data_IF_436131085663
#
_entry.id   IF_436131085663
#
_cell.length_a   1.000
_cell.length_b   1.000
_cell.length_c   1.000
_cell.angle_alpha   90.00
_cell.angle_beta   90.00
_cell.angle_gamma   90.00
#
_symmetry.space_group_name_H-M   'P 1'
#
loop_
_entity.id
_entity.type
_entity.pdbx_description
1 polymer ?
#
# COMPACT_ATOMS: atom_id res chain seq x y z
N UNK A 1 -20.15 49.69 22.87
CA UNK A 1 -20.41 48.48 22.04
C UNK A 1 -20.03 48.03 20.83
N UNK A 2 -18.96 47.35 21.10
CA UNK A 2 -18.32 46.55 19.92
C UNK A 2 -19.28 45.32 19.10
N UNK A 3 -19.83 45.22 18.19
CA UNK A 3 -20.37 43.72 17.72
C UNK A 3 -19.39 43.09 16.86
N UNK A 4 -18.83 41.60 17.45
CA UNK A 4 -17.70 41.22 17.12
C UNK A 4 -19.15 40.25 15.87
N UNK A 5 -18.71 40.64 14.87
CA UNK A 5 -19.29 39.73 13.57
C UNK A 5 -18.71 38.40 14.03
N UNK A 6 -19.45 37.82 14.03
CA UNK A 6 -18.98 35.63 14.29
C UNK A 6 -18.89 35.33 12.59
N UNK A 7 -17.64 35.46 12.19
CA UNK A 7 -17.72 34.53 10.58
C UNK A 7 -17.62 33.12 11.30
N UNK A 8 -19.33 32.80 10.62
CA UNK A 8 -19.01 31.56 10.00
C UNK A 8 -17.83 30.82 9.39
N UNK A 9 -17.14 29.56 9.45
CA UNK A 9 -15.90 28.94 8.70
C UNK A 9 -17.34 28.98 7.38
N UNK A 10 -16.44 29.24 6.14
CA UNK A 10 -16.80 29.02 5.14
C UNK A 10 -16.63 27.37 4.83
N UNK A 11 -17.71 26.97 4.02
CA UNK A 11 -17.83 25.39 3.90
C UNK A 11 -16.61 25.50 3.07
N UNK A 12 -15.74 25.23 2.70
CA UNK A 12 -14.51 25.08 2.15
C UNK A 12 -15.25 23.59 1.25
N UNK A 13 -16.04 23.69 0.22
CA UNK A 13 -16.91 22.68 -0.44
C UNK A 13 -16.49 22.72 -2.01
N UNK A 14 -15.03 22.75 -2.19
CA UNK A 14 -14.46 22.43 -4.10
C UNK A 14 -13.69 20.51 -3.62
N UNK A 15 -14.92 20.06 -4.34
CA UNK A 15 -14.20 18.39 -4.43
C UNK A 15 -13.00 18.31 -4.38
N UNK A 16 -12.32 17.48 -3.73
CA UNK A 16 -10.96 17.40 -3.52
C UNK A 16 -10.55 16.58 -4.87
N UNK A 17 -10.52 17.18 -6.13
CA UNK A 17 -10.48 16.41 -7.31
C UNK A 17 -9.06 14.95 -7.80
N UNK A 18 -8.36 16.02 -7.12
CA UNK A 18 -7.03 15.20 -7.24
C UNK A 18 -6.99 13.69 -5.79
N UNK A 19 -8.35 14.02 -4.72
CA UNK A 19 -8.64 12.49 -3.98
C UNK A 19 -9.38 12.10 -4.98
N UNK A 20 -10.90 12.26 -5.54
CA UNK A 20 -10.95 11.48 -6.25
C UNK A 20 -10.73 10.90 -7.42
N UNK A 21 -9.56 11.74 -7.91
CA UNK A 21 -8.88 10.75 -8.76
C UNK A 21 -7.81 9.80 -8.70
N UNK A 22 -7.35 9.78 -7.25
CA UNK A 22 -6.50 9.29 -6.81
C UNK A 22 -6.94 7.75 -6.41
N UNK A 23 -8.26 8.19 -5.55
CA UNK A 23 -9.08 7.06 -5.31
C UNK A 23 -9.69 6.13 -6.67
N UNK A 24 -10.17 6.58 -7.44
CA UNK A 24 -10.89 6.12 -9.08
C UNK A 24 -9.77 5.13 -9.41
N UNK A 25 -8.31 6.30 -9.61
CA UNK A 25 -7.28 5.48 -10.34
C UNK A 25 -6.90 4.20 -9.45
N UNK A 26 -6.89 3.82 -8.31
CA UNK A 26 -6.63 3.00 -7.10
C UNK A 26 -8.05 1.63 -7.70
N UNK A 27 -8.86 2.20 -7.79
CA UNK A 27 -10.12 1.35 -7.95
C UNK A 27 -10.09 0.54 -9.79
N UNK A 28 -9.09 1.62 -10.78
CA UNK A 28 -9.29 0.88 -11.89
C UNK A 28 -8.08 0.30 -12.22
N UNK A 29 -6.79 0.27 -11.62
CA UNK A 29 -5.70 -1.00 -11.28
C UNK A 29 -6.40 -1.78 -11.24
N UNK A 30 -6.51 -1.96 -9.59
CA UNK A 30 -7.81 -3.40 -8.87
C UNK A 30 -8.28 -4.16 -9.97
N UNK A 31 -9.37 -3.46 -10.46
CA UNK A 31 -10.38 -3.74 -11.52
C UNK A 31 -9.14 -4.44 -12.55
N UNK A 32 -8.48 -4.11 -13.46
CA UNK A 32 -7.36 -4.63 -14.34
C UNK A 32 -6.79 -5.70 -13.52
N UNK A 33 -6.40 -5.18 -12.75
CA UNK A 33 -5.36 -6.51 -11.54
C UNK A 33 -5.87 -7.73 -11.21
N UNK A 34 -7.65 -7.58 -11.03
CA UNK A 34 -8.41 -8.71 -11.00
C UNK A 34 -8.77 -9.47 -11.96
N UNK A 35 -8.85 -9.08 -13.21
CA UNK A 35 -8.59 -10.25 -14.62
C UNK A 35 -7.37 -10.90 -14.52
N UNK A 36 -5.96 -10.30 -14.11
CA UNK A 36 -5.07 -11.48 -13.95
C UNK A 36 -4.52 -12.44 -13.20
N UNK A 37 -5.21 -12.15 -11.55
CA UNK A 37 -5.79 -12.91 -10.71
C UNK A 37 -6.57 -13.58 -10.62
N UNK A 38 -7.49 -13.51 -11.85
CA UNK A 38 -8.79 -14.33 -11.66
C UNK A 38 -8.72 -15.31 -13.08
N UNK A 39 -7.70 -15.20 -13.73
CA UNK A 39 -6.87 -15.77 -14.96
C UNK A 39 -6.99 -17.43 -14.50
N UNK A 40 -7.53 -18.49 -15.01
CA UNK A 40 -7.20 -19.92 -14.73
C UNK A 40 -6.74 -20.21 -15.36
N UNK A 41 -5.17 -20.77 -15.55
CA UNK A 41 -4.63 -21.71 -16.53
C UNK A 41 -4.55 -23.51 -15.91
N UNK A 42 -5.37 -23.75 -17.22
CA UNK A 42 -5.95 -25.31 -17.00
C UNK A 42 -4.68 -25.81 -16.85
N UNK A 43 -3.16 -25.22 -16.98
CA UNK A 43 -1.66 -26.24 -16.89
C UNK A 43 -1.03 -25.50 -15.99
N UNK A 44 -1.68 -24.86 -15.24
CA UNK A 44 -1.34 -23.98 -14.32
C UNK A 44 0.45 -23.28 -14.42
N UNK A 45 0.68 -22.74 -15.56
CA UNK A 45 2.41 -23.15 -16.01
C UNK A 45 2.31 -21.52 -16.15
N UNK A 46 1.32 -20.54 -16.23
CA UNK A 46 0.95 -19.16 -16.10
C UNK A 46 0.61 -18.33 -14.49
N UNK A 47 1.83 -18.26 -13.95
CA UNK A 47 1.49 -17.58 -12.41
C UNK A 47 2.67 -16.35 -12.49
N UNK A 48 1.98 -15.24 -12.41
CA UNK A 48 2.75 -13.92 -12.51
C UNK A 48 3.19 -13.48 -11.34
N UNK A 49 4.45 -13.31 -11.06
CA UNK A 49 5.03 -13.18 -9.89
C UNK A 49 4.97 -11.68 -9.19
N UNK A 50 4.42 -11.76 -8.17
CA UNK A 50 4.36 -9.60 -7.53
C UNK A 50 5.04 -9.11 -8.47
N UNK A 51 5.89 -9.49 -8.78
CA UNK A 51 6.95 -7.73 -9.69
C UNK A 51 6.17 -7.54 -10.80
N UNK A 52 5.70 -8.66 -11.65
CA UNK A 52 4.70 -8.42 -12.46
C UNK A 52 3.32 -7.91 -12.13
N UNK A 53 3.32 -8.49 -11.39
CA UNK A 53 1.23 -8.02 -10.56
C UNK A 53 1.33 -6.33 -10.50
N UNK A 54 2.73 -5.80 -9.80
CA UNK A 54 3.30 -4.75 -9.25
C UNK A 54 2.95 -3.83 -10.39
N UNK A 55 3.56 -3.95 -11.66
CA UNK A 55 3.88 -3.28 -12.92
C UNK A 55 2.41 -3.43 -13.59
N UNK A 56 1.68 -4.11 -13.45
CA UNK A 56 0.48 -4.28 -14.13
C UNK A 56 -0.65 -3.27 -13.42
N UNK A 57 -0.59 -2.99 -12.40
CA UNK A 57 -1.20 -2.58 -11.24
C UNK A 57 -0.66 -0.91 -11.61
N UNK A 58 0.76 -0.38 -11.51
CA UNK A 58 1.65 0.99 -11.73
C UNK A 58 1.05 1.71 -12.94
N UNK A 59 1.25 0.80 -14.30
CA UNK A 59 0.85 1.15 -15.12
C UNK A 59 -0.36 1.44 -15.47
N UNK A 60 -1.39 0.26 -15.11
CA UNK A 60 -2.38 0.95 -14.97
C UNK A 60 -3.00 2.36 -14.28
N UNK A 61 -2.77 2.07 -12.96
CA UNK A 61 -2.95 3.48 -12.08
C UNK A 61 -2.20 4.78 -13.02
N UNK A 62 -1.20 4.73 -13.57
CA UNK A 62 -0.29 6.18 -14.27
C UNK A 62 -1.06 6.30 -15.45
N UNK A 63 -1.61 5.22 -15.88
CA UNK A 63 -2.18 5.35 -17.24
C UNK A 63 -3.79 6.37 -17.31
N UNK A 64 -4.38 5.61 -15.92
CA UNK A 64 -6.10 6.74 -15.39
C UNK A 64 -5.23 8.04 -14.77
N UNK A 65 -4.22 8.21 -14.61
CA UNK A 65 -3.90 9.47 -13.86
C UNK A 65 -3.55 10.66 -15.10
N UNK A 66 -2.74 9.81 -15.94
CA UNK A 66 -2.35 10.64 -17.11
C UNK A 66 -3.85 11.17 -18.08
N UNK A 67 -4.42 9.76 -18.48
CA UNK A 67 -5.95 10.23 -19.08
C UNK A 67 -6.61 11.68 -18.17
N UNK A 68 -6.63 11.88 -17.10
CA UNK A 68 -7.29 12.91 -15.93
C UNK A 68 -6.79 14.03 -15.98
N UNK A 69 -4.86 13.86 -16.17
CA UNK A 69 -4.24 15.12 -16.61
C UNK A 69 -4.23 15.50 -15.43
N UNK A 70 -3.57 14.84 -14.09
CA UNK A 70 -3.18 15.17 -12.84
C UNK A 70 -1.83 14.12 -12.74
N UNK A 71 -1.12 14.19 -13.45
CA UNK A 71 0.15 13.15 -13.36
C UNK A 71 1.54 14.21 -12.59
N UNK A 72 1.02 15.50 -12.81
CA UNK A 72 2.20 17.05 -12.29
C UNK A 72 2.11 16.83 -10.57
N UNK A 73 0.61 16.22 -10.15
CA UNK A 73 -0.12 15.99 -9.16
C UNK A 73 -0.16 15.04 -8.45
N UNK A 74 0.16 13.61 -8.84
CA UNK A 74 -0.11 12.20 -8.28
C UNK A 74 1.36 11.38 -9.10
N UNK A 75 2.02 11.52 -8.36
CA UNK A 75 3.57 10.67 -8.85
C UNK A 75 3.23 9.25 -7.96
N UNK A 76 4.18 8.37 -9.19
CA UNK A 76 4.22 7.08 -8.44
C UNK A 76 5.98 6.99 -8.41
N UNK A 77 6.80 6.74 -7.58
CA UNK A 77 8.28 6.65 -7.65
C UNK A 77 8.02 5.35 -7.46
N UNK A 78 8.93 4.14 -8.45
CA UNK A 78 9.12 2.48 -7.93
C UNK A 78 10.98 2.75 -7.69
N UNK A 79 10.31 2.10 -6.49
CA UNK A 79 12.00 1.53 -6.11
C UNK A 79 12.81 0.41 -6.74
N UNK A 80 14.07 1.12 -7.24
CA UNK A 80 15.22 0.00 -7.67
C UNK A 80 15.33 -1.42 -6.16
N UNK A 81 15.53 -2.81 -7.16
CA UNK A 81 15.86 -3.76 -6.22
C UNK A 81 16.60 -3.28 -5.04
N UNK A 82 17.84 -2.82 -5.10
CA UNK A 82 18.30 -2.40 -3.96
C UNK A 82 17.69 -1.12 -2.86
N UNK A 83 17.00 -0.45 -3.72
CA UNK A 83 16.26 -0.01 -2.46
C UNK A 83 15.18 -0.37 -1.60
N UNK A 84 14.46 -1.44 -2.58
CA UNK A 84 13.48 -2.33 -1.86
C UNK A 84 13.85 -3.21 -0.46
N UNK A 85 15.31 -3.75 -1.06
CA UNK A 85 15.63 -4.62 -0.17
C UNK A 85 16.04 -4.02 1.33
N UNK A 86 16.50 -2.07 0.96
CA UNK A 86 17.08 -1.46 2.32
C UNK A 86 15.81 -1.03 2.88
N UNK A 87 14.93 -0.70 2.51
CA UNK A 87 13.19 0.36 3.06
C UNK A 87 12.49 -0.95 2.95
N UNK A 88 12.18 -1.82 2.16
CA UNK A 88 11.11 -2.71 2.77
C UNK A 88 9.66 -2.36 1.33
N UNK A 89 9.82 -0.91 0.76
CA UNK A 89 8.81 -0.33 0.06
C UNK A 89 8.79 -0.72 -1.52
N UNK A 90 7.93 -0.79 -1.92
CA UNK A 90 8.25 -0.74 -3.31
C UNK A 90 7.88 0.33 -3.66
N UNK A 91 7.04 0.95 -4.09
CA UNK A 91 6.98 2.06 -4.60
C UNK A 91 6.25 3.42 -3.33
N UNK A 92 6.81 4.10 -4.16
CA UNK A 92 5.67 5.54 -2.74
C UNK A 92 4.64 6.40 -4.37
N UNK A 93 3.48 6.10 -3.62
CA UNK A 93 2.39 7.23 -3.93
C UNK A 93 2.78 8.75 -3.75
N UNK A 94 2.90 9.72 -3.96
CA UNK A 94 2.96 11.32 -3.69
C UNK A 94 1.91 12.26 -4.48
N UNK A 95 1.06 12.01 -3.38
CA UNK A 95 -0.01 13.38 -3.50
C UNK A 95 0.25 14.79 -3.29
N UNK A 96 0.97 15.95 -4.32
CA UNK A 96 1.07 17.19 -4.10
C UNK A 96 -0.29 18.38 -4.03
N UNK A 97 -0.25 19.05 -2.81
CA UNK A 97 -0.93 20.37 -2.97
C UNK A 97 -0.79 21.30 -3.87
N UNK A 98 -1.50 22.31 -4.36
CA UNK A 98 -1.72 23.19 -5.26
C UNK A 98 -0.75 23.75 -5.38
N UNK A 99 0.18 23.82 -4.26
CA UNK A 99 1.82 24.98 -3.96
C UNK A 99 3.15 24.04 -4.32
N UNK A 100 2.67 22.87 -5.20
CA UNK A 100 3.75 21.37 -5.50
C UNK A 100 4.18 21.21 -4.01
N UNK A 101 3.88 21.22 -2.80
CA UNK A 101 4.01 21.03 -1.16
C UNK A 101 3.57 19.63 -1.31
N UNK A 102 4.25 18.29 -0.20
CA UNK A 102 4.03 17.11 -0.61
C UNK A 102 2.38 16.79 0.49
N UNK A 103 1.62 16.91 -0.07
CA UNK A 103 0.16 16.67 1.05
C UNK A 103 -0.33 15.45 1.71
N UNK A 104 0.47 14.49 1.24
CA UNK A 104 0.90 12.85 1.21
C UNK A 104 1.23 12.03 0.53
N UNK A 105 2.06 11.69 1.40
CA UNK A 105 2.87 10.55 0.62
C UNK A 105 2.06 8.24 1.36
N UNK A 106 1.94 7.56 0.50
CA UNK A 106 1.92 6.67 0.53
C UNK A 106 2.97 5.20 0.16
N UNK A 107 3.98 5.30 0.99
CA UNK A 107 5.08 4.56 0.78
C UNK A 107 4.34 2.99 0.55
N UNK A 108 4.37 2.13 -0.16
CA UNK A 108 3.93 1.10 -0.26
C UNK A 108 4.60 0.16 -0.62
N UNK A 109 4.12 -1.42 0.92
CA UNK A 109 4.88 -2.36 0.11
C UNK A 109 3.57 -3.54 -0.16
N UNK A 110 4.10 -4.22 -1.04
CA UNK A 110 3.11 -5.24 -1.55
C UNK A 110 3.36 -6.86 -1.55
N UNK A 111 2.53 -7.91 -1.44
CA UNK A 111 3.03 -9.18 -0.95
C UNK A 111 1.64 -10.00 -1.99
N UNK A 112 1.44 -11.04 -2.72
CA UNK A 112 0.80 -12.27 -2.77
C UNK A 112 0.41 -13.09 -1.77
N UNK A 113 -0.86 -13.30 -1.49
CA UNK A 113 -1.24 -14.10 -0.53
C UNK A 113 -1.78 -15.67 -1.03
N UNK A 114 -2.15 -15.58 -2.12
CA UNK A 114 -2.85 -16.59 -2.89
C UNK A 114 -2.61 -18.42 -1.91
N UNK A 115 -3.18 -19.08 -1.69
CA UNK A 115 -2.76 -20.60 -1.14
C UNK A 115 -1.69 -21.21 -2.38
N UNK A 116 -1.55 -20.96 -3.60
CA UNK A 116 -0.05 -20.93 -4.04
C UNK A 116 1.13 -20.51 -4.26
N UNK A 117 0.81 -19.20 -3.76
CA UNK A 117 1.99 -18.16 -3.62
C UNK A 117 2.73 -19.04 -2.06
N UNK A 118 1.84 -18.86 -1.08
CA UNK A 118 2.35 -19.40 0.34
C UNK A 118 3.23 -21.17 0.09
N UNK A 119 2.85 -21.78 -1.23
CA UNK A 119 3.15 -22.96 -1.56
C UNK A 119 4.41 -22.73 -1.97
N UNK A 120 4.81 -21.73 -3.22
CA UNK A 120 5.94 -21.10 -3.56
C UNK A 120 6.79 -21.00 -2.66
N UNK A 121 6.35 -20.00 -1.78
CA UNK A 121 7.82 -19.40 -1.16
C UNK A 121 8.25 -20.51 -0.25
N UNK A 122 7.48 -21.50 -0.21
CA UNK A 122 7.69 -22.73 0.68
C UNK A 122 9.45 -23.63 -0.36
N UNK A 123 8.90 -23.69 -1.44
CA UNK A 123 9.77 -24.03 -2.64
C UNK A 123 10.97 -22.93 -2.84
N UNK A 124 11.08 -22.26 -2.56
CA UNK A 124 12.23 -20.74 -2.90
C UNK A 124 13.01 -20.69 -2.46
N UNK A 125 12.37 -21.06 -0.77
CA UNK A 125 13.38 -20.54 0.44
C UNK A 125 14.11 -22.02 0.28
N UNK A 126 14.52 -23.04 -0.59
CA UNK A 126 15.53 -24.19 -0.96
C UNK A 126 16.63 -23.72 -2.34
N UNK A 127 16.14 -22.45 -2.99
CA UNK A 127 16.47 -22.31 -4.29
C UNK A 127 17.21 -20.97 -4.59
N UNK A 128 17.19 -19.76 -4.19
CA UNK A 128 17.74 -18.69 -3.66
C UNK A 128 19.22 -18.40 -3.40
N UNK A 129 20.00 -19.69 -4.30
CA UNK A 129 21.46 -18.95 -3.85
C UNK A 129 22.07 -19.02 -5.11
N UNK A 130 21.36 -17.81 -5.89
CA UNK A 130 21.64 -17.73 -7.19
C UNK A 130 21.99 -16.17 -8.14
N UNK A 131 22.44 -15.36 -6.53
CA UNK A 131 23.69 -14.24 -6.77
C UNK A 131 23.93 -14.00 -5.78
N UNK A 132 25.61 -14.36 -4.98
CA UNK A 132 25.61 -14.36 -3.89
C UNK A 132 26.49 -12.90 -3.21
N UNK A 133 27.26 -12.35 -4.08
CA UNK A 133 28.09 -11.50 -4.08
C UNK A 133 27.90 -9.92 -3.31
N UNK A 134 26.69 -9.44 -3.88
CA UNK A 134 26.31 -7.71 -3.98
C UNK A 134 24.79 -8.16 -2.97
N UNK A 135 24.17 -9.11 -2.97
CA UNK A 135 22.88 -9.31 -2.45
C UNK A 135 23.44 -9.85 -1.01
N UNK A 136 24.03 -10.45 -0.88
CA UNK A 136 24.90 -10.73 0.54
C UNK A 136 25.34 -9.90 1.40
N UNK A 137 25.97 -8.83 0.88
CA UNK A 137 26.44 -7.37 1.80
C UNK A 137 25.08 -6.81 2.22
N UNK A 138 24.45 -6.36 0.94
CA UNK A 138 22.87 -5.92 1.86
C UNK A 138 22.22 -6.27 2.62
N UNK A 139 22.08 -7.65 2.28
CA UNK A 139 21.18 -8.54 3.13
C UNK A 139 22.10 -9.14 4.59
N UNK A 140 23.24 -9.19 4.81
CA UNK A 140 23.97 -9.06 6.09
C UNK A 140 23.90 -7.65 6.73
N UNK A 141 23.84 -6.44 6.18
CA UNK A 141 23.56 -5.40 7.05
C UNK A 141 22.36 -5.23 7.32
N UNK A 142 21.48 -5.72 6.65
CA UNK A 142 19.81 -5.00 6.56
C UNK A 142 19.27 -6.43 7.08
N UNK A 143 19.53 -7.61 7.43
CA UNK A 143 19.06 -9.00 8.09
C UNK A 143 17.99 -8.68 8.99
N UNK A 144 18.50 -7.59 10.24
CA UNK A 144 17.71 -7.42 11.32
C UNK A 144 16.64 -7.21 11.43
N UNK A 145 16.30 -6.77 10.41
CA UNK A 145 14.55 -6.15 10.25
C UNK A 145 14.06 -6.48 8.90
N UNK A 146 12.63 -6.56 9.49
CA UNK A 146 11.70 -7.39 8.79
C UNK A 146 11.04 -6.25 7.80
N UNK A 147 10.23 -6.54 6.51
CA UNK A 147 10.13 -5.54 5.73
C UNK A 147 8.94 -4.53 6.39
N UNK A 148 8.13 -5.29 6.71
CA UNK A 148 7.34 -4.10 7.90
C UNK A 148 7.85 -3.46 8.57
N UNK A 149 8.85 -3.60 9.60
CA UNK A 149 9.94 -2.71 10.59
C UNK A 149 10.56 -1.81 9.58
N UNK A 150 11.19 -2.12 8.09
CA UNK A 150 11.80 -1.66 7.40
C UNK A 150 10.51 -0.01 7.11
N UNK A 151 9.07 -0.35 6.99
CA UNK A 151 8.20 0.31 6.34
C UNK A 151 8.38 1.18 7.66
N UNK A 152 7.97 0.61 8.64
CA UNK A 152 7.62 1.53 10.30
C UNK A 152 9.02 2.51 10.10
N UNK A 153 10.18 1.98 9.92
CA UNK A 153 11.31 3.26 9.92
C UNK A 153 11.11 4.14 8.73
N UNK A 154 10.75 3.96 7.68
CA UNK A 154 10.57 4.47 6.39
C UNK A 154 9.94 5.94 6.86
N UNK A 155 8.45 5.49 7.08
CA UNK A 155 7.61 6.06 7.48
C UNK A 155 8.05 7.35 8.71
N UNK A 156 8.89 6.61 10.06
CA UNK A 156 9.20 7.68 10.82
C UNK A 156 10.75 8.46 10.57
N UNK A 157 10.98 8.19 9.49
CA UNK A 157 12.16 9.20 8.99
C UNK A 157 11.45 10.06 8.40
N UNK A 158 10.74 10.00 7.12
CA UNK A 158 9.86 10.90 5.95
C UNK A 158 9.22 11.85 7.04
N UNK A 159 8.51 11.13 8.01
CA UNK A 159 7.53 11.91 9.40
C UNK A 159 5.81 11.97 8.71
N UNK A 160 5.25 13.19 9.36
CA UNK A 160 3.80 13.63 9.66
C UNK A 160 3.37 13.38 8.10
N UNK A 161 3.84 13.47 7.21
CA UNK A 161 2.96 13.36 5.41
C UNK A 161 3.63 11.71 4.53
N UNK A 162 4.10 11.13 5.56
CA UNK A 162 4.26 9.52 5.63
C UNK A 162 2.94 8.85 6.23
N UNK A 163 2.32 7.84 5.06
CA UNK A 163 1.28 6.86 5.64
C UNK A 163 1.96 6.06 4.83
N UNK A 164 2.48 4.60 5.50
CA UNK A 164 2.66 3.13 5.63
C UNK A 164 1.73 2.34 5.05
N UNK A 165 1.64 1.53 3.75
CA UNK A 165 0.21 0.66 3.07
C UNK A 165 0.99 -0.28 2.68
N UNK A 166 0.44 -1.38 3.29
CA UNK A 166 0.06 -2.71 2.55
C UNK A 166 -0.77 -3.12 1.71
N UNK A 167 -0.35 -3.90 0.98
CA UNK A 167 -0.96 -4.19 -0.68
C UNK A 167 -0.75 -5.60 -0.84
N UNK A 168 -2.19 -6.59 -0.86
CA UNK A 168 -2.05 -8.10 -0.51
C UNK A 168 -2.98 -8.17 -2.20
N UNK A 169 -2.35 -8.85 -3.36
CA UNK A 169 -2.76 -9.10 -4.30
C UNK A 169 -3.15 -10.83 -4.16
N UNK A 170 -4.25 -11.28 -4.21
CA UNK A 170 -5.18 -12.52 -3.42
C UNK A 170 -5.23 -12.94 -2.15
N UNK A 171 -6.38 -13.23 -1.63
CA UNK A 171 -6.18 -13.83 -0.02
C UNK A 171 -6.91 -15.06 -0.85
N UNK A 172 -6.32 -16.13 0.53
CA UNK A 172 -5.97 -17.87 0.45
C UNK A 172 -8.40 -17.60 0.27
N UNK A 173 -9.10 -18.64 -0.09
CA UNK A 173 -10.34 -18.68 -0.57
C UNK A 173 -10.71 -17.63 -1.57
N UNK A 174 -10.24 -16.50 -1.33
CA UNK A 174 -10.64 -15.37 -2.47
C UNK A 174 -9.72 -14.88 -3.40
N UNK A 175 -9.02 -15.77 -4.12
CA UNK A 175 -7.74 -15.16 -5.04
C UNK A 175 -7.79 -14.30 -5.62
N UNK A 176 -8.83 -13.82 -6.35
CA UNK A 176 -9.28 -12.41 -6.74
C UNK A 176 -9.03 -10.91 -6.28
N UNK A 177 -9.39 -10.92 -4.45
CA UNK A 177 -9.59 -9.91 -3.86
C UNK A 177 -8.38 -9.43 -4.14
N UNK A 178 -8.33 -8.18 -3.78
CA UNK A 178 -7.44 -6.92 -3.49
C UNK A 178 -7.38 -6.28 -2.25
N UNK A 179 -6.66 -6.10 -1.73
CA UNK A 179 -6.85 -5.68 -0.14
C UNK A 179 -5.76 -4.75 0.12
N UNK A 180 -5.97 -3.53 0.97
CA UNK A 180 -4.78 -2.59 1.39
C UNK A 180 -5.23 -2.31 2.76
N UNK A 181 -4.18 -2.16 3.46
CA UNK A 181 -4.05 -1.60 4.79
C UNK A 181 -3.07 -0.81 5.39
N UNK A 182 -3.46 0.16 5.86
CA UNK A 182 -2.54 0.88 6.41
C UNK A 182 -1.72 0.42 8.23
N UNK A 183 -0.49 0.88 7.54
CA UNK A 183 0.39 0.61 8.77
C UNK A 183 -0.10 0.85 10.12
N UNK A 184 -0.87 2.29 10.44
CA UNK A 184 -1.28 2.26 11.71
C UNK A 184 -2.91 1.35 11.93
N UNK A 185 -3.40 0.88 11.09
CA UNK A 185 -4.29 -0.24 11.27
C UNK A 185 -3.39 -1.57 11.64
N UNK A 186 -2.52 -2.22 11.04
CA UNK A 186 -1.61 -3.02 11.72
C UNK A 186 -1.31 -3.06 12.85
N UNK A 187 -0.42 -1.79 13.31
CA UNK A 187 -0.16 -1.50 14.22
C UNK A 187 -0.88 -1.74 15.90
N UNK A 188 -2.15 -1.13 15.24
CA UNK A 188 -3.17 -1.40 16.58
C UNK A 188 -3.83 -2.81 16.55
N UNK A 189 -3.50 -3.40 15.98
CA UNK A 189 -3.37 -5.04 16.42
C UNK A 189 -2.58 -5.65 16.77
N UNK A 190 -1.55 -5.02 17.08
CA UNK A 190 -0.49 -5.61 17.71
C UNK A 190 -0.51 -5.56 19.79
N UNK A 191 -1.06 -7.22 19.22
CA UNK A 191 -0.77 -7.54 21.06
C UNK A 191 0.27 -7.93 21.39
N UNK A 192 0.54 -8.38 23.06
CA UNK A 192 1.74 -9.07 23.24
C UNK A 192 1.83 -10.10 23.10
N UNK A 193 1.47 -10.85 22.33
CA UNK A 193 0.95 -12.09 21.34
C UNK A 193 1.33 -12.75 20.26
N UNK A 194 1.12 -11.10 19.89
CA UNK A 194 0.75 -11.11 18.09
C UNK A 194 2.61 -11.81 17.35
N UNK A 195 2.37 -12.16 16.22
CA UNK A 195 3.33 -12.80 15.79
C UNK A 195 4.48 -11.26 15.20
N UNK A 196 6.00 -11.38 15.07
CA UNK A 196 6.46 -10.50 14.79
C UNK A 196 6.77 -10.37 13.26
N UNK A 197 6.66 -9.28 13.00
CA UNK A 197 7.35 -8.36 11.02
C UNK A 197 5.71 -9.28 10.52
N UNK A 198 6.42 -9.41 9.55
CA UNK A 198 6.37 -9.91 8.20
C UNK A 198 4.58 -11.01 8.47
N UNK A 199 4.70 -11.76 9.12
CA UNK A 199 3.82 -12.81 9.91
C UNK A 199 2.67 -11.98 10.15
N UNK A 200 2.87 -10.93 10.97
CA UNK A 200 1.86 -9.90 11.45
C UNK A 200 1.02 -9.27 10.35
N UNK A 201 1.38 -9.24 9.12
CA UNK A 201 0.81 -8.41 8.27
C UNK A 201 -0.13 -8.99 7.46
N UNK A 202 0.31 -10.34 7.44
CA UNK A 202 -0.44 -11.73 6.86
C UNK A 202 -1.51 -12.11 7.67
N UNK A 203 -1.22 -12.42 9.39
CA UNK A 203 -2.09 -12.78 10.00
C UNK A 203 -3.32 -11.24 10.02
N UNK A 204 -2.91 -9.95 9.70
CA UNK A 204 -4.40 -9.30 9.57
C UNK A 204 -4.68 -9.17 8.42
N UNK A 205 -4.61 -9.88 7.63
CA UNK A 205 -5.53 -9.39 6.10
C UNK A 205 -6.14 -10.97 6.80
N UNK A 206 -5.69 -11.77 7.08
CA UNK A 206 -6.68 -12.98 7.48
C UNK A 206 -8.22 -13.19 8.04
N UNK A 207 -7.66 -12.35 9.30
CA UNK A 207 -8.41 -12.29 10.31
C UNK A 207 -9.43 -10.83 10.90
N UNK A 208 -9.17 -10.35 9.24
CA UNK A 208 -10.05 -9.11 9.32
C UNK A 208 -11.01 -8.99 8.21
N UNK A 209 -12.42 -8.66 9.02
CA UNK A 209 -13.65 -8.99 8.05
C UNK A 209 -14.32 -7.53 8.11
N UNK A 210 -13.85 -6.58 8.69
CA UNK A 210 -14.14 -5.06 8.74
C UNK A 210 -13.11 -4.28 7.50
N UNK A 211 -14.16 -3.16 6.93
CA UNK A 211 -13.11 -2.49 5.41
C UNK A 211 -13.82 -1.42 5.91
N UNK A 212 -12.42 -0.20 4.99
CA UNK A 212 -12.94 1.10 4.68
C UNK A 212 -12.62 0.77 2.81
N UNK A 213 -13.59 1.73 2.47
CA UNK A 213 -13.39 2.00 0.59
C UNK A 213 -12.21 2.83 0.95
N UNK A 214 -11.24 2.84 -0.76
CA UNK A 214 -10.59 4.13 -0.90
C UNK A 214 -10.51 4.98 -0.20
N UNK A 215 -11.73 5.89 -0.89
CA UNK A 215 -12.38 6.87 -0.45
C UNK A 215 -12.46 7.51 1.12
N UNK A 216 -12.89 6.61 2.20
CA UNK A 216 -13.07 6.63 3.30
C UNK A 216 -11.68 6.79 3.70
N UNK A 217 -10.46 5.52 3.17
CA UNK A 217 -9.18 6.27 3.80
C UNK A 217 -8.22 7.30 3.56
N UNK A 218 -8.56 7.65 2.29
CA UNK A 218 -7.97 9.10 1.88
C UNK A 218 -8.29 10.15 2.94
N UNK A 219 -9.87 9.57 3.21
CA UNK A 219 -10.41 11.30 3.86
C UNK A 219 -10.33 11.30 5.39
N UNK A 220 -9.33 10.14 5.70
CA UNK A 220 -9.25 10.20 6.89
C UNK A 220 -8.01 10.02 7.03
N UNK A 221 -7.22 9.81 6.04
CA UNK A 221 -5.53 10.18 5.92
C UNK A 221 -5.28 11.68 5.65
N UNK A 222 -6.10 12.14 5.15
CA UNK A 222 -6.10 14.16 5.34
C UNK A 222 -6.41 14.86 6.35
N UNK A 223 -7.42 14.22 7.30
CA UNK A 223 -8.21 14.55 8.00
C UNK A 223 -7.27 14.45 9.31
N UNK A 224 -5.83 15.38 9.49
CA UNK A 224 -4.49 15.47 10.30
C UNK A 224 -5.15 15.53 11.88
N UNK A 225 -5.69 14.95 12.82
CA UNK A 225 -5.03 15.44 14.38
C UNK A 225 -5.37 14.38 15.16
N UNK A 226 -5.91 13.32 15.16
CA UNK A 226 -6.24 11.64 15.90
C UNK A 226 -6.91 10.68 14.86
N UNK A 227 -7.41 10.76 13.81
CA UNK A 227 -8.03 9.89 13.14
C UNK A 227 -7.41 8.72 12.99
N UNK A 228 -6.25 8.70 12.09
CA UNK A 228 -5.72 7.36 11.99
C UNK A 228 -5.18 6.41 12.79
N UNK A 229 -5.26 7.27 14.68
CA UNK A 229 -4.95 6.41 15.73
C UNK A 229 -6.31 5.06 15.84
N UNK A 230 -7.97 5.85 15.42
CA UNK A 230 -8.78 5.11 16.01
C UNK A 230 -9.24 4.44 14.89
N UNK A 231 -8.00 3.93 13.43
CA UNK A 231 -8.74 3.27 12.96
C UNK A 231 -9.50 1.56 12.76
N UNK A 232 -9.24 1.63 13.93
CA UNK A 232 -9.72 -0.01 14.23
C UNK A 232 -8.87 -1.56 13.58
N UNK A 233 -9.24 -2.46 13.64
CA UNK A 233 -8.66 -3.53 12.77
C UNK A 233 -9.43 -3.35 11.48
N UNK A 234 -9.13 -2.33 10.63
CA UNK A 234 -10.17 -2.59 9.02
C UNK A 234 -8.85 -3.06 8.22
N UNK A 235 -9.27 -3.57 6.95
CA UNK A 235 -8.46 -3.32 5.50
C UNK A 235 -9.37 -2.32 4.52
N UNK A 236 -8.42 -2.38 3.69
CA UNK A 236 -8.96 -1.54 2.74
C UNK A 236 -9.70 -2.27 1.54
N UNK A 237 -11.10 -2.01 1.03
CA UNK A 237 -11.50 -2.26 -0.07
C UNK A 237 -11.21 -1.78 -1.48
N UNK A 238 -10.22 -2.18 -2.36
CA UNK A 238 -9.89 -1.22 -3.22
C UNK A 238 -11.08 -1.69 -4.24
N UNK A 239 -12.33 -2.33 -4.37
CA UNK A 239 -13.48 -2.36 -5.17
C UNK A 239 -14.36 -2.17 -4.91
#
# INVERSE_FOLDING_TARGET
MGQTKSQEPAPDSKPDILGDVFCQGIVHASQKLKEYLGFEDPQNRLQPSTDTLNEIFLVSFISYCAEKGVEEHITTSTMTKQQRLLFGVDWIWTILGPDKNVKIQFPVQTSQMSDQALRSQMRDTEKCYGNIKEITLADALYKNKSNYEKLEEFCSLVGRDCVGMFIVFGVPGKPKDIRGALLDSVKNRRNKNSPPGDVMVKDFFLNTDEFLSTREMLERCCKKKNSLKDLGNVYINFL
#
